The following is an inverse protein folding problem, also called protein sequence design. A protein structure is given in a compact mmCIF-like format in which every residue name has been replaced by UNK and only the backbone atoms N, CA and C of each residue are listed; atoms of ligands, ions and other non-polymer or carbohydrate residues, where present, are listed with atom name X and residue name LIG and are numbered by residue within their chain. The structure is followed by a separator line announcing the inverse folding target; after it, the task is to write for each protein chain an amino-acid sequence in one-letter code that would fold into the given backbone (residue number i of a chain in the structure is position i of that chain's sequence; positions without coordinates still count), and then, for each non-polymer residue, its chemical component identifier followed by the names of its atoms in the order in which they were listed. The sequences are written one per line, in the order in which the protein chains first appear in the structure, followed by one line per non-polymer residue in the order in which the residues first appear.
data_IF_795802744924
#
_entry.id   IF_795802744924
#
_cell.length_a   1.000
_cell.length_b   1.000
_cell.length_c   1.000
_cell.angle_alpha   90.00
_cell.angle_beta   90.00
_cell.angle_gamma   90.00
#
_symmetry.space_group_name_H-M   'P 1'
#
loop_
_entity.id
_entity.type
_entity.pdbx_description
1 polymer ?
#
# COMPACT_ATOMS: atom_id res chain seq x y z
N UNK A 1 -21.16 -16.39 12.67
CA UNK A 1 -21.01 -14.77 12.72
C UNK A 1 -22.39 -14.25 12.51
N UNK A 2 -23.06 -13.70 12.97
CA UNK A 2 -24.17 -13.01 12.90
C UNK A 2 -24.24 -11.51 12.16
N UNK A 3 -25.28 -11.54 11.12
CA UNK A 3 -25.26 -10.53 10.05
C UNK A 3 -24.55 -8.84 10.80
N UNK A 4 -24.90 -8.87 12.04
CA UNK A 4 -24.77 -7.38 12.47
C UNK A 4 -22.76 -7.48 12.82
N UNK A 5 -22.31 -8.21 13.28
CA UNK A 5 -21.25 -8.44 13.57
C UNK A 5 -20.25 -8.28 11.94
N UNK A 6 -20.61 -8.71 11.12
CA UNK A 6 -20.57 -8.52 9.51
C UNK A 6 -20.55 -7.30 9.51
N UNK A 7 -21.75 -6.39 9.25
CA UNK A 7 -22.46 -4.95 8.90
C UNK A 7 -20.89 -3.87 9.94
N UNK A 8 -20.63 -4.65 11.22
CA UNK A 8 -19.60 -3.42 11.86
C UNK A 8 -18.47 -3.61 11.19
N UNK A 9 -17.97 -4.70 10.73
CA UNK A 9 -16.40 -5.45 10.08
C UNK A 9 -16.89 -4.14 8.41
N UNK A 10 -17.74 -4.71 7.92
CA UNK A 10 -17.69 -3.70 6.35
C UNK A 10 -17.97 -2.30 6.49
N UNK A 11 -18.59 -1.74 7.82
CA UNK A 11 -18.72 -0.34 8.04
C UNK A 11 -17.46 0.20 8.26
N UNK A 12 -16.28 -0.71 9.41
CA UNK A 12 -15.13 -0.29 9.92
C UNK A 12 -14.09 0.13 8.49
N UNK A 13 -14.23 -1.25 7.34
CA UNK A 13 -13.30 -1.24 6.15
C UNK A 13 -13.97 -0.44 5.55
N UNK A 14 -15.19 0.55 4.74
CA UNK A 14 -15.62 1.23 4.22
C UNK A 14 -15.17 2.60 5.11
N UNK A 15 -14.92 3.07 6.41
CA UNK A 15 -14.84 4.19 7.12
C UNK A 15 -13.42 4.31 7.05
N UNK A 16 -12.12 3.08 7.06
CA UNK A 16 -11.07 3.38 6.87
C UNK A 16 -10.41 2.83 5.71
N UNK A 17 -10.92 2.56 5.09
CA UNK A 17 -10.61 2.62 2.94
C UNK A 17 -9.42 3.56 2.80
N UNK A 18 -8.39 2.91 2.47
CA UNK A 18 -7.40 3.93 1.40
C UNK A 18 -7.27 3.29 0.30
N UNK A 19 -7.32 4.80 -0.77
CA UNK A 19 -7.12 3.57 -2.07
C UNK A 19 -6.37 5.16 -3.07
N UNK A 20 -5.07 5.18 -3.41
CA UNK A 20 -4.46 5.85 -4.21
C UNK A 20 -3.50 4.89 -5.30
N UNK A 21 -3.19 5.81 -6.06
CA UNK A 21 -1.94 5.84 -7.40
C UNK A 21 -1.40 6.87 -6.95
N UNK A 22 0.04 6.39 -7.53
CA UNK A 22 1.20 7.09 -7.44
C UNK A 22 1.60 6.97 -9.07
N UNK A 23 2.86 7.56 -9.58
CA UNK A 23 3.72 7.60 -10.88
C UNK A 23 5.29 7.81 -10.45
N UNK A 24 5.83 6.88 -10.49
CA UNK A 24 7.42 6.74 -10.23
C UNK A 24 8.01 6.51 -11.14
N UNK A 25 9.30 7.05 -11.39
CA UNK A 25 10.10 6.42 -12.03
C UNK A 25 10.88 5.24 -11.81
N UNK A 26 10.77 5.43 -10.58
CA UNK A 26 11.72 3.75 -9.82
C UNK A 26 11.21 2.27 -11.21
N UNK A 27 12.11 1.78 -11.25
CA UNK A 27 11.59 0.23 -11.67
C UNK A 27 10.48 -0.27 -10.55
N UNK A 28 9.89 -1.22 -11.08
CA UNK A 28 8.43 -1.90 -10.29
C UNK A 28 9.26 -2.83 -8.80
N UNK A 29 10.29 -3.33 -9.13
CA UNK A 29 11.01 -4.03 -8.22
C UNK A 29 11.62 -3.77 -7.49
N UNK A 30 12.20 -2.58 -7.18
CA UNK A 30 12.89 -1.30 -6.26
C UNK A 30 11.28 -0.34 -5.39
N UNK A 31 10.50 -0.27 -6.62
CA UNK A 31 8.99 0.39 -5.31
C UNK A 31 8.40 -1.31 -4.23
N UNK A 32 8.44 -1.85 -5.00
CA UNK A 32 8.44 -3.20 -3.88
C UNK A 32 8.86 -3.26 -3.13
N UNK A 33 10.56 -3.40 -3.02
CA UNK A 33 11.16 -3.58 -1.88
C UNK A 33 11.70 -2.07 -0.97
N UNK A 34 11.30 -0.92 -1.59
CA UNK A 34 10.81 -0.10 -0.46
C UNK A 34 9.79 -0.12 -0.17
N UNK A 35 8.80 -0.84 -0.62
CA UNK A 35 7.25 -0.70 -0.08
C UNK A 35 7.69 -1.83 1.31
N UNK A 36 8.23 -2.97 1.19
CA UNK A 36 8.46 -4.15 1.96
C UNK A 36 9.66 -3.72 3.31
N UNK A 37 10.32 -2.87 3.10
CA UNK A 37 11.47 -2.09 4.75
C UNK A 37 9.83 -1.19 4.98
N UNK A 38 9.83 -0.10 4.25
CA UNK A 38 9.13 1.02 4.90
C UNK A 38 7.85 0.41 5.91
N UNK A 39 6.91 -0.94 5.36
CA UNK A 39 5.96 -1.14 6.32
C UNK A 39 6.76 -2.50 7.15
N UNK A 40 7.74 -2.69 7.33
CA UNK A 40 8.59 -3.50 8.33
C UNK A 40 8.81 -2.73 9.21
N UNK A 41 8.97 -1.98 8.90
CA UNK A 41 9.86 -1.11 10.05
C UNK A 41 8.92 -0.35 10.89
N UNK A 42 7.29 -0.45 9.95
CA UNK A 42 6.01 0.19 10.81
C UNK A 42 5.81 -1.15 11.57
N UNK A 43 6.16 -1.83 11.63
CA UNK A 43 5.96 -3.60 12.56
C UNK A 43 4.73 -4.47 11.52
N UNK A 44 4.23 -3.39 10.25
CA UNK A 44 3.70 -4.83 9.62
C UNK A 44 4.36 -5.53 8.88
N UNK A 45 4.03 -7.42 8.44
CA UNK A 45 4.28 -7.51 7.66
C UNK A 45 4.47 -7.40 6.54
N UNK A 46 5.10 -7.65 5.37
CA UNK A 46 5.07 -6.90 4.39
C UNK A 46 6.01 -8.13 3.45
N UNK A 47 5.74 -8.24 2.17
CA UNK A 47 6.06 -9.51 1.21
C UNK A 47 5.58 -9.34 -0.45
N UNK A 48 6.19 -9.93 -0.73
CA UNK A 48 6.04 -9.87 -2.74
C UNK A 48 5.12 -10.93 -2.62
N UNK A 49 4.22 -11.02 -3.76
CA UNK A 49 3.13 -12.29 -3.42
C UNK A 49 3.44 -13.71 -4.58
N UNK A 50 2.68 -14.24 -5.01
CA UNK A 50 2.58 -15.02 -5.94
C UNK A 50 2.07 -14.34 -7.17
N UNK A 51 1.45 -13.10 -7.52
CA UNK A 51 1.45 -12.56 -8.35
C UNK A 51 2.80 -11.40 -8.36
N UNK A 52 2.68 -10.99 -10.05
CA UNK A 52 4.09 -10.81 -10.16
C UNK A 52 3.60 -8.81 -10.21
N UNK A 53 4.92 -8.48 -9.35
CA UNK A 53 5.20 -6.97 -9.15
C UNK A 53 4.22 -6.87 -7.91
N UNK A 54 3.30 -7.37 -7.28
CA UNK A 54 2.98 -6.88 -6.07
C UNK A 54 2.89 -7.11 -5.00
N UNK A 55 2.89 -6.71 -4.02
CA UNK A 55 3.37 -6.58 -2.25
C UNK A 55 1.79 -6.85 -1.37
N UNK A 56 1.99 -7.87 -0.65
CA UNK A 56 0.80 -7.71 0.41
C UNK A 56 1.48 -7.50 1.83
N UNK A 57 0.80 -6.49 2.35
CA UNK A 57 0.94 -5.69 4.00
C UNK A 57 -0.20 -6.28 4.84
N UNK A 58 0.21 -7.15 5.58
CA UNK A 58 -0.70 -7.45 7.20
C UNK A 58 -0.68 -6.53 8.13
N UNK A 59 -1.10 -6.54 8.97
CA UNK A 59 -1.23 -6.03 10.39
C UNK A 59 -2.24 -6.96 11.39
N UNK A 60 -1.64 -6.42 12.93
CA UNK A 60 -2.71 -6.83 13.62
C UNK A 60 -4.39 -6.51 14.01
N UNK A 61 -4.92 -6.17 14.93
CA UNK A 61 -6.13 -5.30 15.00
C UNK A 61 -6.05 -4.10 14.92
N UNK A 62 -7.17 -3.64 14.30
CA UNK A 62 -7.20 -2.01 14.32
C UNK A 62 -8.95 -1.86 14.07
N UNK A 63 -9.40 -0.78 15.19
CA UNK A 63 -10.64 -0.52 15.53
C UNK A 63 -11.23 -2.01 15.56
N UNK A 64 -12.77 -2.10 14.95
CA UNK A 64 -13.12 -3.75 15.19
C UNK A 64 -12.76 -4.24 13.89
N UNK A 65 -11.48 -4.03 13.53
CA UNK A 65 -10.78 -4.98 12.53
C UNK A 65 -9.98 -6.25 13.01
N UNK A 66 -10.20 -7.45 13.25
CA UNK A 66 -9.61 -8.21 13.51
C UNK A 66 -8.01 -8.28 13.08
N UNK A 67 -7.91 -7.93 11.90
CA UNK A 67 -6.70 -7.85 11.38
C UNK A 67 -6.75 -7.12 9.62
N UNK A 68 -5.78 -6.34 9.60
CA UNK A 68 -5.62 -5.04 8.42
C UNK A 68 -4.73 -6.26 7.21
N UNK A 69 -5.51 -5.48 6.48
CA UNK A 69 -4.38 -5.85 5.09
C UNK A 69 -4.92 -5.21 4.29
N UNK A 70 -3.43 -4.66 2.70
CA UNK A 70 -3.08 -3.76 2.15
C UNK A 70 -2.45 -4.06 1.14
N UNK A 71 -2.04 -3.46 0.00
CA UNK A 71 -1.60 -4.35 -1.10
C UNK A 71 -1.06 -3.22 -2.10
N UNK A 72 0.18 -3.16 -2.29
CA UNK A 72 0.54 -2.50 -3.09
C UNK A 72 1.32 -2.87 -4.66
N UNK A 73 1.11 -2.75 -5.61
CA UNK A 73 1.31 -2.79 -7.03
C UNK A 73 1.79 -1.89 -7.61
N UNK A 74 2.54 -2.73 -8.40
CA UNK A 74 3.65 -1.89 -9.68
C UNK A 74 3.54 -2.19 -10.75
N UNK A 75 3.05 -1.17 -11.97
CA UNK A 75 3.01 -1.76 -13.12
C UNK A 75 4.29 -1.20 -13.91
N UNK A 76 5.23 -1.64 -14.62
CA UNK A 76 5.52 -1.28 -15.52
C UNK A 76 5.31 -0.18 -16.65
N UNK A 77 5.99 0.53 -17.50
CA UNK A 77 5.76 1.30 -18.78
C UNK A 77 4.08 1.87 -18.37
N UNK A 78 3.51 2.10 -17.69
CA UNK A 78 2.15 2.82 -17.95
C UNK A 78 2.42 3.82 -18.71
N UNK A 79 1.40 4.38 -19.60
CA UNK A 79 1.31 5.32 -20.85
C UNK A 79 2.88 5.80 -21.48
N UNK A 80 3.79 5.21 -20.64
CA UNK A 80 4.93 5.34 -21.55
C UNK A 80 6.29 4.56 -20.78
N UNK A 81 7.51 3.89 -21.78
CA UNK A 81 8.66 3.54 -21.03
C UNK A 81 9.31 4.41 -19.83
N UNK A 82 9.59 3.30 -19.10
CA UNK A 82 10.39 3.73 -17.42
C UNK A 82 9.65 4.72 -16.65
N UNK A 83 7.94 4.02 -16.66
CA UNK A 83 7.13 4.78 -15.61
C UNK A 83 6.32 4.18 -15.22
N UNK A 84 6.29 3.82 -13.78
CA UNK A 84 5.67 2.83 -12.55
C UNK A 84 4.48 3.12 -12.45
N UNK A 85 3.45 2.65 -12.59
CA UNK A 85 2.03 3.28 -12.33
C UNK A 85 2.10 2.31 -11.01
N UNK A 86 2.31 3.17 -9.65
CA UNK A 86 1.98 1.97 -8.44
C UNK A 86 0.68 2.24 -7.77
N UNK A 87 0.04 1.56 -7.70
CA UNK A 87 -1.93 1.46 -7.32
C UNK A 87 -1.41 1.12 -5.11
N UNK A 88 -1.91 2.01 -4.27
CA UNK A 88 -1.97 1.65 -3.14
C UNK A 88 -3.42 1.13 -2.63
N UNK A 89 -4.02 0.15 -1.70
CA UNK A 89 -5.07 -0.16 -1.16
C UNK A 89 -4.89 -0.60 0.02
N UNK A 90 -5.59 -0.19 1.15
CA UNK A 90 -5.70 -0.94 2.69
C UNK A 90 -7.35 -0.51 3.10
N UNK A 91 -7.12 -1.24 4.33
CA UNK A 91 -8.54 -0.93 5.33
C UNK A 91 -8.06 -0.96 6.97
N UNK A 92 -8.00 -0.27 7.42
CA UNK A 92 -6.99 -0.26 8.92
C UNK A 92 -6.87 1.56 9.35
N UNK A 93 -7.51 1.54 10.38
CA UNK A 93 -7.38 3.27 11.47
C UNK A 93 -5.59 3.61 11.40
N UNK A 94 -4.18 2.78 11.35
CA UNK A 94 -3.34 3.13 11.23
C UNK A 94 -2.63 2.20 9.69
N UNK A 95 -3.38 1.93 9.22
CA UNK A 95 -2.66 1.09 7.72
C UNK A 95 -2.68 2.28 6.82
N UNK A 96 -4.22 2.52 6.88
CA UNK A 96 -4.71 4.00 5.80
C UNK A 96 -3.43 4.97 5.77
N UNK A 97 -3.34 5.46 7.11
CA UNK A 97 -2.50 6.54 6.81
C UNK A 97 -1.07 5.78 6.50
N UNK A 98 -0.64 4.69 6.99
CA UNK A 98 0.76 4.41 6.54
C UNK A 98 0.99 4.41 5.45
N UNK A 99 -0.45 3.96 4.46
CA UNK A 99 -0.16 4.03 3.30
C UNK A 99 -0.30 5.04 2.41
N UNK A 100 -0.99 6.23 3.11
CA UNK A 100 -0.65 7.91 2.74
C UNK A 100 0.74 8.08 2.88
N UNK A 101 1.37 7.74 4.14
CA UNK A 101 3.03 8.46 3.97
C UNK A 101 3.83 7.86 3.02
N UNK A 102 3.24 6.27 2.96
CA UNK A 102 4.51 6.00 1.43
C UNK A 102 3.77 6.62 0.24
N UNK A 103 2.84 6.55 0.26
CA UNK A 103 2.68 7.58 -1.27
C UNK A 103 3.22 8.94 -1.43
N UNK A 104 2.85 9.64 -0.06
CA UNK A 104 4.40 10.75 0.12
C UNK A 104 5.35 10.99 0.06
N UNK A 105 6.00 9.18 0.31
CA UNK A 105 7.54 8.81 -0.14
C UNK A 105 7.23 9.32 -1.17
N UNK A 106 6.69 8.20 -2.02
CA UNK A 106 7.10 8.34 -3.64
C UNK A 106 6.88 9.24 -4.46
N UNK A 107 5.94 10.03 -3.97
CA UNK A 107 5.78 11.54 -4.53
C UNK A 107 6.77 12.16 -4.14
N UNK A 108 7.63 12.40 -2.95
CA UNK A 108 8.78 13.26 -2.82
C UNK A 108 9.98 12.60 -3.68
N UNK A 109 10.13 11.76 -3.74
CA UNK A 109 11.01 10.70 -4.69
C UNK A 109 10.72 11.35 -6.43
N UNK A 110 9.69 11.80 -6.84
CA UNK A 110 9.26 12.46 -7.97
C UNK A 110 9.75 13.74 -7.99
N UNK A 111 9.62 14.38 -7.06
CA UNK A 111 9.62 15.76 -6.66
C UNK A 111 11.17 16.14 -6.73
N UNK A 112 11.75 15.53 -6.23
CA UNK A 112 13.61 15.65 -6.13
C UNK A 112 14.07 15.87 -7.21
N UNK A 113 14.33 16.67 -7.97
CA UNK A 113 15.35 16.35 -9.41
C UNK A 113 17.02 16.00 -8.89
N UNK A 114 16.71 15.28 -8.75
CA UNK A 114 18.41 14.89 -7.27
C UNK A 114 19.25 13.74 -7.89
N UNK A 115 19.87 14.53 -9.02
CA UNK A 115 21.39 14.45 -9.36
C UNK A 115 21.92 12.77 -9.62
N UNK A 116 21.28 12.29 -11.38
CA UNK A 116 22.78 11.65 -12.05
C UNK A 116 22.11 11.39 -13.38
#
# INVERSE_FOLDING_TARGET
MGSEARQVLDEEMKRTAFQKKAVSRLPPAEVLDLAIEFFKERGYRAARTGRPNQVFVMGGREGALPRVTGEVAARADVGRPGVTLVTLDAAGERLGPAMSDFYGALRARRRSPAER
#
